data_IF_029411685016
#
_entry.id   IF_029411685016
#
_cell.length_a   1.000
_cell.length_b   1.000
_cell.length_c   1.000
_cell.angle_alpha   90.00
_cell.angle_beta   90.00
_cell.angle_gamma   90.00
#
_symmetry.space_group_name_H-M   'P 1'
#
loop_
_entity.id
_entity.type
_entity.pdbx_description
1 polymer ?
#
# COMPACT_ATOMS: atom_id res chain seq x y z
N UNK A 1 -9.62 11.81 10.08
CA UNK A 1 -8.40 12.08 9.38
C UNK A 1 -9.06 12.02 7.46
N UNK A 2 -8.44 12.29 6.84
CA UNK A 2 -8.78 12.29 5.70
C UNK A 2 -9.21 10.67 4.72
N UNK A 3 -10.09 9.91 5.21
CA UNK A 3 -9.73 8.42 4.55
C UNK A 3 -9.40 8.51 2.86
N UNK A 4 -9.88 9.43 2.23
CA UNK A 4 -9.59 10.03 1.32
C UNK A 4 -7.97 9.67 0.77
N UNK A 5 -7.14 10.19 1.94
CA UNK A 5 -5.82 10.03 1.71
C UNK A 5 -5.27 8.49 1.65
N UNK A 6 -6.10 8.08 2.71
CA UNK A 6 -5.53 6.57 3.40
C UNK A 6 -6.21 5.98 1.84
N UNK A 7 -7.18 5.92 1.22
CA UNK A 7 -7.62 5.27 -0.25
C UNK A 7 -6.49 5.61 -0.89
N UNK A 8 -6.26 6.90 -1.31
CA UNK A 8 -4.98 7.32 -2.08
C UNK A 8 -3.89 6.50 -1.98
N UNK A 9 -3.35 6.28 -1.02
CA UNK A 9 -2.32 5.48 -0.60
C UNK A 9 -2.56 4.11 -1.09
N UNK A 10 -3.72 3.31 -0.52
CA UNK A 10 -3.69 1.97 -0.86
C UNK A 10 -3.89 1.94 -2.17
N UNK A 11 -4.56 2.76 -3.01
CA UNK A 11 -4.73 2.69 -4.44
C UNK A 11 -2.76 2.78 -5.07
N UNK A 12 -2.36 3.47 -4.74
CA UNK A 12 -0.90 3.56 -5.26
C UNK A 12 0.05 2.60 -4.29
N UNK A 13 -0.17 2.21 -3.82
CA UNK A 13 0.49 0.70 -3.30
C UNK A 13 0.09 -0.52 -4.13
N UNK A 14 -1.35 -0.70 -4.61
CA UNK A 14 -1.80 -1.74 -5.80
C UNK A 14 -0.92 -1.57 -7.28
N UNK A 15 -1.35 0.10 -7.13
CA UNK A 15 -0.98 0.09 -8.70
C UNK A 15 0.96 0.23 -8.76
N UNK A 16 1.87 0.21 -7.84
CA UNK A 16 2.99 0.19 -7.84
C UNK A 16 3.30 -1.68 -7.72
N UNK A 17 2.79 -2.29 -7.23
CA UNK A 17 2.86 -4.10 -7.04
C UNK A 17 2.59 -4.34 -8.30
N UNK A 18 1.39 -3.87 -9.17
CA UNK A 18 0.95 -4.29 -10.81
C UNK A 18 2.09 -4.03 -11.52
N UNK A 19 2.26 -2.87 -11.17
CA UNK A 19 3.85 -2.22 -12.76
C UNK A 19 5.01 -2.80 -12.05
N UNK A 20 5.04 -2.99 -10.75
CA UNK A 20 6.31 -3.76 -10.62
C UNK A 20 6.06 -4.96 -11.02
N UNK A 21 4.91 -6.00 -11.01
CA UNK A 21 4.83 -7.37 -11.45
C UNK A 21 5.24 -7.85 -12.59
N UNK A 22 4.22 -6.59 -13.36
CA UNK A 22 4.42 -6.50 -15.11
C UNK A 22 5.90 -6.41 -15.37
N UNK A 23 6.72 -5.47 -14.84
CA UNK A 23 7.75 -5.56 -15.45
C UNK A 23 8.73 -6.61 -15.42
N UNK A 24 8.70 -7.15 -13.77
CA UNK A 24 9.36 -8.35 -13.68
C UNK A 24 8.52 -9.25 -14.84
N UNK A 25 7.54 -9.13 -15.15
CA UNK A 25 6.93 -10.86 -15.95
C UNK A 25 7.72 -10.43 -17.13
N UNK A 26 7.69 -9.18 -17.49
CA UNK A 26 8.28 -8.94 -19.38
C UNK A 26 9.59 -9.14 -19.63
N UNK A 27 10.11 -8.60 -18.79
CA UNK A 27 11.78 -8.34 -18.54
C UNK A 27 12.58 -9.72 -18.25
N UNK A 28 12.10 -10.46 -17.62
CA UNK A 28 12.43 -11.45 -16.82
C UNK A 28 13.95 -11.64 -16.84
N UNK A 29 14.51 -12.94 -16.52
CA UNK A 29 16.14 -12.90 -16.81
C UNK A 29 16.70 -12.68 -17.49
N UNK A 30 16.08 -11.87 -18.57
CA UNK A 30 16.78 -11.57 -20.36
C UNK A 30 17.29 -10.55 -19.96
N UNK A 31 18.88 -10.23 -20.52
CA UNK A 31 19.22 -9.41 -20.47
C UNK A 31 18.30 -8.12 -21.46
N UNK A 32 18.41 -6.52 -21.03
CA UNK A 32 19.17 -5.86 -19.91
C UNK A 32 18.85 -6.06 -18.30
N UNK A 33 18.59 -6.57 -17.23
CA UNK A 33 18.58 -7.01 -16.24
C UNK A 33 17.83 -5.44 -15.55
N UNK A 34 18.55 -4.62 -15.53
CA UNK A 34 17.94 -3.40 -15.26
C UNK A 34 16.57 -3.08 -14.82
N UNK A 35 15.52 -3.51 -15.96
CA UNK A 35 14.63 -3.44 -15.51
C UNK A 35 13.93 -4.68 -14.65
N UNK A 36 14.39 -5.65 -14.92
CA UNK A 36 14.19 -6.74 -13.78
C UNK A 36 14.19 -6.46 -12.48
N UNK A 37 15.44 -5.67 -11.53
CA UNK A 37 15.69 -5.09 -11.01
C UNK A 37 15.32 -3.98 -10.53
N UNK A 38 14.40 -2.84 -11.15
CA UNK A 38 13.86 -2.21 -11.16
C UNK A 38 12.16 -2.58 -10.67
N UNK A 39 11.44 -3.51 -11.52
CA UNK A 39 10.61 -4.24 -11.23
C UNK A 39 10.31 -4.71 -9.69
N UNK A 40 11.77 -5.71 -9.17
CA UNK A 40 11.78 -5.90 -8.12
C UNK A 40 11.57 -5.07 -6.69
N UNK A 41 12.33 -3.87 -6.69
CA UNK A 41 12.35 -3.08 -6.18
C UNK A 41 11.14 -2.40 -5.92
N UNK A 42 10.40 -1.84 -7.00
CA UNK A 42 9.01 -1.69 -6.72
C UNK A 42 7.77 -2.66 -6.06
N UNK A 43 7.91 -3.79 -6.48
CA UNK A 43 7.26 -4.80 -5.57
C UNK A 43 7.93 -4.84 -3.88
N UNK A 44 8.61 -4.31 -3.78
CA UNK A 44 9.68 -4.39 -2.64
C UNK A 44 8.97 -3.27 -1.73
N UNK A 45 9.03 -1.72 -2.54
CA UNK A 45 8.58 -0.98 -1.65
C UNK A 45 7.17 -0.96 -1.66
N UNK A 46 6.65 -1.74 -2.69
CA UNK A 46 4.73 -1.51 -2.43
C UNK A 46 4.15 -2.29 -1.24
N UNK A 47 5.20 -3.50 -0.84
CA UNK A 47 4.84 -3.97 -0.16
C UNK A 47 5.12 -3.09 1.63
N UNK A 48 6.32 -2.40 1.54
CA UNK A 48 6.49 -1.60 2.80
C UNK A 48 5.23 -0.37 2.49
N UNK A 49 4.62 -0.20 1.74
CA UNK A 49 3.59 0.93 1.73
C UNK A 49 2.20 0.49 1.78
N UNK A 50 1.89 -0.89 1.84
CA UNK A 50 0.75 -1.85 2.38
C UNK A 50 1.19 -2.09 3.81
N UNK A 51 2.35 -2.18 4.37
CA UNK A 51 2.46 -2.36 6.11
C UNK A 51 1.94 -1.38 6.38
N UNK A 52 2.09 0.13 5.55
CA UNK A 52 2.00 1.45 6.60
C UNK A 52 0.50 1.75 5.63
N UNK A 53 -0.22 1.19 4.90
CA UNK A 53 -1.33 1.28 5.08
C UNK A 53 -2.28 0.65 5.99
N UNK A 54 -1.74 -0.85 6.06
CA UNK A 54 -2.71 -1.43 7.45
C UNK A 54 -2.48 -0.33 8.65
N UNK A 55 -1.63 -0.34 8.66
CA UNK A 55 -1.09 0.03 10.09
C UNK A 55 -1.66 1.67 10.44
N UNK A 56 -2.15 2.32 10.07
CA UNK A 56 -2.64 3.69 9.61
C UNK A 56 -4.22 2.95 9.61
N UNK A 57 -5.04 2.12 8.88
CA UNK A 57 -6.44 1.67 8.94
C UNK A 57 -6.33 1.06 10.40
N UNK A 58 -5.55 0.54 11.03
CA UNK A 58 -6.12 -0.39 12.32
C UNK A 58 -6.47 0.78 13.00
N UNK A 59 -5.13 2.08 13.15
CA UNK A 59 -5.30 3.74 14.58
C UNK A 59 -6.82 3.93 13.63
N UNK A 60 -7.30 4.05 12.80
CA UNK A 60 -8.68 5.25 12.07
C UNK A 60 -9.58 4.21 12.75
N UNK A 61 -9.93 3.04 12.73
CA UNK A 61 -10.46 1.78 13.33
C UNK A 61 -10.52 2.01 14.67
N UNK A 62 -9.89 2.10 15.47
CA UNK A 62 -9.13 1.91 16.99
C UNK A 62 -9.84 3.44 17.24
N UNK A 63 -9.42 4.39 16.73
CA UNK A 63 -9.88 5.78 17.26
C UNK A 63 -11.64 6.01 17.02
N UNK A 64 -12.41 5.60 15.16
CA UNK A 64 -13.46 5.45 15.14
C UNK A 64 -14.31 4.74 16.51
N UNK A 65 -14.09 3.37 16.74
CA UNK A 65 -14.22 2.82 17.90
C UNK A 65 -14.84 3.27 19.14
N UNK A 66 -13.53 4.09 19.68
CA UNK A 66 -12.97 4.73 20.84
C UNK A 66 -14.00 6.41 20.88
N UNK A 67 -14.29 6.91 19.59
CA UNK A 67 -15.54 7.72 19.45
C UNK A 67 -16.76 7.15 19.32
N UNK A 68 -17.16 6.75 19.13
CA UNK A 68 -18.44 6.17 18.90
C UNK A 68 -18.96 5.36 20.52
N UNK A 69 -18.12 4.98 21.38
CA UNK A 69 -18.30 4.56 22.65
C UNK A 69 -18.40 5.86 23.42
N UNK A 70 -17.99 6.98 22.90
CA UNK A 70 -18.16 8.46 24.05
C UNK A 70 -19.55 8.95 23.76
N UNK A 71 -19.85 8.83 22.23
CA UNK A 71 -21.15 9.51 22.34
C UNK A 71 -22.37 8.74 22.55
N UNK A 72 -22.13 7.17 22.54
CA UNK A 72 -23.00 6.01 23.11
C UNK A 72 -23.10 6.63 24.68
N UNK A 73 -22.44 6.91 25.23
CA UNK A 73 -22.45 7.18 26.94
C UNK A 73 -23.05 8.39 27.37
N UNK A 74 -23.36 9.43 26.57
CA UNK A 74 -24.43 10.73 26.82
C UNK A 74 -25.53 10.54 26.55
#
# INVERSE_FOLDING_TARGET
MKLKKILFTALLSAASYFSGTYLVSIYGLDPPYGYYYTGTILILVSYLMMVVTVVLLMISCYRYWRTGARTNNR
#
